data_IF_105261747325
#
_entry.id   IF_105261747325
#
_cell.length_a   1.000
_cell.length_b   1.000
_cell.length_c   1.000
_cell.angle_alpha   90.00
_cell.angle_beta   90.00
_cell.angle_gamma   90.00
#
_symmetry.space_group_name_H-M   'P 1'
#
loop_
_entity.id
_entity.type
_entity.pdbx_description
1 polymer ?
#
# COMPACT_ATOMS: atom_id res chain seq x y z
N UNK A 1 0.83 -10.58 -3.21
CA UNK A 1 1.58 -9.93 -4.16
C UNK A 1 0.85 -9.01 -4.60
N UNK A 2 1.10 -7.54 -4.64
CA UNK A 2 0.03 -6.67 -4.90
C UNK A 2 0.89 -7.20 -6.47
N UNK A 3 0.20 -7.24 -8.06
CA UNK A 3 0.90 -6.38 -9.41
C UNK A 3 1.57 -5.91 -9.67
N UNK A 4 2.34 -5.77 -10.57
CA UNK A 4 3.16 -4.87 -10.58
C UNK A 4 2.55 -3.86 -11.45
N UNK A 5 1.43 -3.66 -12.14
CA UNK A 5 0.19 -3.16 -12.59
C UNK A 5 -0.22 -2.29 -11.76
N UNK A 6 -0.99 -3.34 -10.52
CA UNK A 6 -1.36 -2.44 -9.67
C UNK A 6 -1.03 -1.21 -8.52
N UNK A 7 0.72 -1.87 -8.46
CA UNK A 7 1.44 -0.86 -7.21
C UNK A 7 1.50 0.03 -8.35
N UNK A 8 1.57 0.20 -9.59
CA UNK A 8 2.18 1.54 -10.72
C UNK A 8 0.56 2.29 -10.90
N UNK A 9 -0.35 1.93 -10.79
CA UNK A 9 -1.98 2.34 -10.36
C UNK A 9 -1.82 3.03 -9.33
N UNK A 10 -1.29 2.93 -8.13
CA UNK A 10 -1.66 3.62 -6.61
C UNK A 10 -0.21 4.54 -6.82
N UNK A 11 0.38 4.36 -7.26
CA UNK A 11 1.76 5.70 -7.70
C UNK A 11 1.44 6.43 -8.69
N UNK A 12 0.29 6.69 -9.68
CA UNK A 12 -0.08 7.48 -10.48
C UNK A 12 -1.26 8.03 -9.93
N UNK A 13 -1.93 7.29 -9.09
CA UNK A 13 -3.09 7.72 -8.50
C UNK A 13 -3.04 8.28 -7.10
N UNK A 14 -1.63 8.64 -6.96
CA UNK A 14 -1.09 9.30 -5.21
C UNK A 14 -1.65 8.59 -4.14
N UNK A 15 -1.80 7.61 -4.11
CA UNK A 15 -2.37 6.74 -3.07
C UNK A 15 -1.73 6.77 -2.13
N UNK A 16 -2.00 7.39 -0.49
CA UNK A 16 -1.24 7.20 0.22
C UNK A 16 -2.11 6.58 1.48
N UNK A 17 -1.53 6.26 3.02
CA UNK A 17 -2.06 5.59 3.44
C UNK A 17 -2.84 6.54 4.96
N UNK A 18 -4.36 5.75 5.08
CA UNK A 18 -4.99 7.16 5.60
C UNK A 18 -5.59 7.09 7.26
N UNK A 19 -3.94 6.35 7.70
CA UNK A 19 -4.01 6.48 9.25
C UNK A 19 -3.04 8.17 9.52
N UNK A 20 -3.07 8.45 9.33
CA UNK A 20 -2.31 9.97 9.74
C UNK A 20 -1.28 10.13 9.20
N UNK A 21 -0.30 9.32 8.85
CA UNK A 21 0.97 9.00 8.61
C UNK A 21 1.31 9.80 7.16
N UNK A 22 0.38 9.40 6.09
CA UNK A 22 0.51 9.70 4.89
C UNK A 22 1.38 9.02 3.92
N UNK A 23 2.02 7.91 4.78
CA UNK A 23 2.87 7.35 3.59
C UNK A 23 2.47 6.67 2.65
N UNK A 24 3.09 6.56 1.29
CA UNK A 24 2.97 5.85 0.11
C UNK A 24 2.77 4.68 -0.60
N UNK A 25 1.71 4.35 -0.91
CA UNK A 25 0.59 2.84 -0.43
C UNK A 25 1.35 1.87 -1.09
N UNK A 26 1.92 2.60 -2.87
CA UNK A 26 2.84 1.86 -3.27
C UNK A 26 4.14 1.71 -2.94
N UNK A 27 5.47 2.35 -2.27
CA UNK A 27 6.30 1.95 -1.68
C UNK A 27 5.69 1.13 -0.64
N UNK A 28 4.90 1.06 0.28
CA UNK A 28 4.90 -0.23 1.16
C UNK A 28 4.41 -1.51 0.66
N UNK A 29 3.70 -1.46 -0.47
CA UNK A 29 3.86 -3.14 -1.33
C UNK A 29 4.75 -3.16 -2.30
N UNK A 30 6.03 -2.48 -2.16
CA UNK A 30 7.07 -2.98 -3.15
C UNK A 30 7.68 -4.15 -2.96
N UNK A 31 7.90 -4.31 -1.26
CA UNK A 31 8.35 -5.63 -0.81
C UNK A 31 7.29 -6.78 -1.40
N UNK A 32 8.04 -7.78 -2.41
CA UNK A 32 7.70 -9.52 -2.51
C UNK A 32 7.60 -10.07 -1.17
N UNK A 33 7.08 -11.49 -1.29
CA UNK A 33 6.81 -11.94 0.20
C UNK A 33 6.08 -11.70 0.95
N UNK A 34 5.20 -10.84 0.65
CA UNK A 34 3.93 -10.03 2.17
C UNK A 34 3.13 -11.61 2.18
N UNK A 35 3.20 -12.72 2.81
CA UNK A 35 1.84 -13.37 3.54
C UNK A 35 0.85 -13.09 4.46
N UNK A 36 0.72 -11.86 4.85
CA UNK A 36 -0.05 -11.27 5.57
C UNK A 36 -0.58 -9.85 5.48
N UNK A 37 -1.46 -9.62 5.25
CA UNK A 37 -2.46 -8.11 5.44
C UNK A 37 -3.21 -8.13 6.91
N UNK A 38 -2.55 -6.97 7.60
CA UNK A 38 -3.41 -6.60 9.07
C UNK A 38 -3.87 -5.18 8.43
N UNK A 39 -5.31 -4.98 8.84
CA UNK A 39 -6.25 -3.83 8.86
C UNK A 39 -6.10 -3.30 9.79
N UNK A 40 -5.83 -1.84 9.80
CA UNK A 40 -5.60 -1.26 11.22
C UNK A 40 -7.41 -0.88 11.23
N UNK A 41 -8.25 -1.27 12.07
CA UNK A 41 -9.81 -0.99 12.60
C UNK A 41 -9.63 -0.96 14.01
N UNK A 42 -8.51 0.08 14.99
CA UNK A 42 -8.57 0.40 16.39
C UNK A 42 -9.02 1.93 16.31
N UNK A 43 -9.43 2.58 15.36
CA UNK A 43 -10.22 3.54 14.89
C UNK A 43 -11.44 3.65 14.42
#
# INVERSE_FOLDING_TARGET
>A
MVDLEEREKLREMGVVGAGGAGFPTYAKLKQGGIDYYIANGAE
#
